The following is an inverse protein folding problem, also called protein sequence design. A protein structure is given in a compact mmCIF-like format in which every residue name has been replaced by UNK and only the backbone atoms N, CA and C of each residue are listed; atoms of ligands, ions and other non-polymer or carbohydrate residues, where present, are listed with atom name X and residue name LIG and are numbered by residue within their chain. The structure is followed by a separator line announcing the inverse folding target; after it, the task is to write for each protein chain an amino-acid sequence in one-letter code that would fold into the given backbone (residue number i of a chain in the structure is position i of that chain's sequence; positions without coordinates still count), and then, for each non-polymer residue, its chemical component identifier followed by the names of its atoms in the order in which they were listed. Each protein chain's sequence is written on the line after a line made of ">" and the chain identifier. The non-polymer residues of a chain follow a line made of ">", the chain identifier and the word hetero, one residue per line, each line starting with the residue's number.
data_IF_612041444646
#
_entry.id   IF_612041444646
#
_cell.length_a   1.000
_cell.length_b   1.000
_cell.length_c   1.000
_cell.angle_alpha   90.00
_cell.angle_beta   90.00
_cell.angle_gamma   90.00
#
_symmetry.space_group_name_H-M   'P 1'
#
loop_
_entity.id
_entity.type
_entity.pdbx_description
1 polymer ?
#
# COMPACT_ATOMS: atom_id res chain seq x y z
N UNK A 1 16.99 -9.16 5.31
CA UNK A 1 15.81 -8.43 4.86
C UNK A 1 15.46 -6.88 4.42
N UNK A 2 15.55 -7.22 3.16
CA UNK A 2 15.94 -5.62 2.29
C UNK A 2 14.51 -4.96 2.28
N UNK A 3 14.07 -3.95 1.71
CA UNK A 3 12.72 -3.25 1.66
C UNK A 3 12.18 -3.56 0.23
N UNK A 4 13.42 -3.97 -0.81
CA UNK A 4 12.67 -4.38 -2.31
C UNK A 4 12.12 -5.72 -1.95
N UNK A 5 13.20 -6.37 -1.31
CA UNK A 5 12.54 -7.85 -0.86
C UNK A 5 11.21 -8.39 0.05
N UNK A 6 10.96 -7.37 0.62
CA UNK A 6 9.70 -7.04 1.66
C UNK A 6 9.10 -6.90 0.59
N UNK A 7 8.70 -5.40 -0.40
CA UNK A 7 7.75 -5.54 -1.31
C UNK A 7 7.48 -6.37 -2.41
N UNK A 8 8.63 -7.48 -2.57
CA UNK A 8 8.31 -8.27 -3.93
C UNK A 8 7.61 -9.35 -2.79
N UNK A 9 7.73 -9.99 -1.56
CA UNK A 9 6.88 -11.01 -0.75
C UNK A 9 5.51 -10.38 -0.80
N UNK A 10 5.14 -8.50 -0.80
CA UNK A 10 3.40 -8.39 -0.54
C UNK A 10 3.45 -8.77 -1.81
N UNK A 11 4.11 -7.89 -2.94
CA UNK A 11 2.99 -8.04 -4.50
C UNK A 11 2.43 -9.46 -4.36
N UNK A 12 2.93 -10.66 -4.51
CA UNK A 12 2.91 -12.31 -4.59
C UNK A 12 2.55 -12.43 -3.65
N UNK A 13 1.85 -12.13 -2.34
CA UNK A 13 0.71 -11.93 -1.19
C UNK A 13 -0.80 -11.26 -2.05
N UNK A 14 -0.68 -10.12 -2.48
CA UNK A 14 -1.71 -9.76 -2.80
C UNK A 14 -2.12 -9.98 -4.48
N UNK A 15 -0.97 -10.15 -4.93
CA UNK A 15 -1.79 -10.89 -6.36
C UNK A 15 -2.00 -11.85 -6.32
N UNK A 16 -1.65 -13.16 -5.38
CA UNK A 16 -2.37 -14.39 -5.40
C UNK A 16 -3.27 -14.64 -4.25
N UNK A 17 -3.89 -13.54 -3.29
CA UNK A 17 -5.64 -13.01 -3.04
C UNK A 17 -6.52 -12.85 -3.65
N UNK A 18 -6.13 -12.00 -5.09
CA UNK A 18 -6.99 -12.12 -5.96
C UNK A 18 -7.82 -10.82 -5.44
N UNK A 19 -7.30 -9.78 -5.35
CA UNK A 19 -7.65 -8.45 -4.55
C UNK A 19 -7.88 -7.54 -5.57
N UNK A 20 -9.06 -6.67 -5.83
CA UNK A 20 -9.33 -5.56 -6.84
C UNK A 20 -8.41 -4.16 -6.21
N UNK A 21 -7.55 -3.82 -7.44
CA UNK A 21 -6.95 -2.66 -7.46
C UNK A 21 -7.50 -1.50 -8.52
N UNK A 22 -7.50 -0.30 -8.01
CA UNK A 22 -7.73 0.79 -8.52
C UNK A 22 -8.57 1.96 -7.84
N UNK A 23 -7.85 1.61 -6.59
CA UNK A 23 -7.96 3.10 -5.66
C UNK A 23 -7.18 3.73 -5.39
N UNK A 24 -6.69 4.32 -5.95
CA UNK A 24 -5.09 5.05 -6.08
C UNK A 24 -3.65 4.35 -6.67
N UNK A 25 -4.25 2.79 -6.94
CA UNK A 25 -2.65 1.92 -7.02
C UNK A 25 -3.56 1.12 -7.89
N UNK A 26 -2.53 0.75 -9.43
CA UNK A 26 -3.06 0.22 -10.29
C UNK A 26 -2.52 -1.38 -10.38
N UNK A 27 -1.84 -1.42 -9.07
CA UNK A 27 -1.37 -2.95 -9.78
C UNK A 27 -1.06 -3.48 -8.20
N UNK A 28 -0.97 -5.05 -7.52
CA UNK A 28 -0.14 -5.49 -6.69
C UNK A 28 1.42 -4.93 -6.40
N UNK A 29 1.95 -4.46 -6.88
CA UNK A 29 3.77 -4.18 -6.48
C UNK A 29 3.50 -2.99 -6.46
N UNK A 30 2.49 -1.46 -7.29
CA UNK A 30 2.53 -0.63 -6.32
C UNK A 30 1.55 -0.27 -5.43
N UNK A 31 0.68 -1.01 -4.69
CA UNK A 31 0.20 -1.26 -3.57
C UNK A 31 1.34 -2.09 -2.34
N UNK A 32 1.81 -3.00 -2.69
CA UNK A 32 3.17 -3.30 -2.23
C UNK A 32 4.24 -2.50 -1.65
N UNK A 33 4.57 -1.48 -2.50
CA UNK A 33 5.62 -0.31 -2.02
C UNK A 33 4.77 0.58 -1.30
N UNK A 34 3.54 1.27 -1.77
CA UNK A 34 2.67 2.45 -0.71
C UNK A 34 2.84 1.28 0.69
N UNK A 35 2.04 -0.18 0.89
CA UNK A 35 2.05 -0.73 2.40
C UNK A 35 3.75 -0.33 2.95
N UNK A 36 4.68 -1.26 1.95
CA UNK A 36 5.67 -1.23 2.65
C UNK A 36 6.08 0.49 3.17
N UNK A 37 5.81 1.20 2.38
CA UNK A 37 6.63 2.81 2.85
C UNK A 37 5.28 3.14 4.15
N UNK A 38 4.53 3.10 4.23
CA UNK A 38 3.11 3.45 4.65
C UNK A 38 4.04 2.22 6.03
N UNK A 39 4.42 1.12 6.68
CA UNK A 39 4.85 1.16 7.96
C UNK A 39 6.00 1.20 8.06
N UNK A 40 6.84 1.69 7.31
CA UNK A 40 7.71 2.61 7.26
C UNK A 40 8.20 4.33 7.39
N UNK A 41 6.80 4.42 7.78
CA UNK A 41 6.14 6.11 7.64
C UNK A 41 7.57 6.68 6.92
N UNK A 42 7.25 6.62 6.11
CA UNK A 42 8.04 7.42 4.40
C UNK A 42 7.94 9.07 4.11
N UNK A 43 6.39 8.80 4.75
CA UNK A 43 6.08 9.93 4.16
C UNK A 43 5.33 10.09 2.86
N UNK A 44 5.80 9.18 2.07
CA UNK A 44 5.34 9.09 0.53
C UNK A 44 5.48 7.74 0.42
N UNK A 45 3.63 7.30 -0.36
CA UNK A 45 3.56 5.97 -0.55
C UNK A 45 4.35 5.15 -1.46
N UNK A 46 5.16 5.83 -2.53
CA UNK A 46 5.64 5.62 -3.99
C UNK A 46 7.28 5.78 -3.67
N UNK A 47 7.51 6.44 -2.62
CA UNK A 47 9.29 6.21 -2.43
C UNK A 47 9.81 5.31 -2.42
N UNK A 48 10.82 5.18 -3.94
CA UNK A 48 11.76 4.13 -3.94
C UNK A 48 13.27 4.41 -3.70
N UNK A 49 13.25 5.48 -2.81
CA UNK A 49 14.56 5.54 -2.01
C UNK A 49 15.27 4.45 -1.44
N UNK A 50 14.21 3.75 -0.67
CA UNK A 50 14.08 3.02 0.39
C UNK A 50 14.62 1.65 -0.16
N UNK A 51 14.30 1.60 -1.35
CA UNK A 51 14.72 -0.07 -1.74
C UNK A 51 15.91 -1.24 -1.41
N UNK A 52 17.05 -0.27 -1.16
CA UNK A 52 18.20 -1.01 -0.60
C UNK A 52 18.43 -1.19 0.75
N UNK A 53 17.25 -0.47 1.38
CA UNK A 53 17.32 -0.39 3.17
C UNK A 53 16.99 -1.51 3.61
N UNK A 54 17.74 -2.12 4.51
CA UNK A 54 17.54 -3.09 5.97
C UNK A 54 16.33 -2.39 6.09
N UNK A 55 15.31 -3.35 6.78
CA UNK A 55 13.86 -3.17 7.53
C UNK A 55 14.25 -4.07 9.07
N UNK A 56 13.41 -3.38 9.98
CA UNK A 56 13.36 -4.02 11.31
C UNK A 56 12.41 -4.73 11.32
N UNK A 57 12.55 -5.88 12.44
CA UNK A 57 11.78 -7.30 12.43
C UNK A 57 10.40 -6.47 12.71
N UNK A 58 10.32 -5.59 13.30
CA UNK A 58 8.39 -4.79 13.86
C UNK A 58 7.80 -4.57 12.68
N UNK A 59 8.92 -3.76 11.52
CA UNK A 59 8.09 -3.46 10.57
C UNK A 59 7.71 -4.14 9.41
N UNK A 60 8.66 -5.43 9.27
CA UNK A 60 8.49 -6.30 8.58
C UNK A 60 6.88 -7.26 8.86
N UNK A 61 6.74 -7.48 10.57
CA UNK A 61 5.85 -8.29 10.86
C UNK A 61 4.48 -7.16 10.56
N UNK A 62 4.18 -5.91 11.41
CA UNK A 62 3.58 -4.95 10.45
C UNK A 62 3.08 -4.97 8.98
N UNK A 63 3.57 -5.38 8.20
CA UNK A 63 3.71 -5.35 6.91
C UNK A 63 3.04 -6.65 6.69
N UNK A 64 3.47 -7.72 6.95
CA UNK A 64 2.58 -9.02 6.88
C UNK A 64 1.12 -9.31 7.00
N UNK A 65 0.87 -8.37 8.60
CA UNK A 65 -0.14 -8.46 9.30
C UNK A 65 -1.20 -7.51 8.42
N UNK A 66 -0.72 -6.11 7.56
CA UNK A 66 -1.45 -5.18 6.62
C UNK A 66 -2.32 -6.42 5.53
N UNK A 67 -0.77 -6.73 5.24
CA UNK A 67 -1.74 -7.64 3.61
C UNK A 67 -2.54 -8.77 3.90
N UNK A 68 -2.43 -9.32 5.30
CA UNK A 68 -3.02 -10.49 5.76
C UNK A 68 -4.48 -9.29 6.01
N UNK A 69 -4.91 -8.64 6.74
CA UNK A 69 -6.00 -8.02 6.76
C UNK A 69 -6.81 -7.58 5.58
N UNK A 70 -5.67 -6.80 4.25
CA UNK A 70 -5.88 -6.26 3.01
C UNK A 70 -6.55 -7.87 2.24
N UNK A 71 -6.09 -8.91 2.31
CA UNK A 71 -6.28 -9.86 1.24
C UNK A 71 -7.67 -10.38 2.16
N UNK A 72 -8.06 -11.05 3.32
CA UNK A 72 -8.87 -11.30 4.47
C UNK A 72 -10.25 -10.20 4.62
N UNK A 73 -10.00 -9.31 4.39
CA UNK A 73 -11.23 -8.41 4.39
C UNK A 73 -11.76 -7.91 3.10
N UNK A 74 -10.84 -8.19 1.98
CA UNK A 74 -10.96 -7.20 0.77
C UNK A 74 -11.20 -5.87 1.07
N UNK A 75 -10.64 -5.21 2.10
CA UNK A 75 -10.50 -3.23 1.81
C UNK A 75 -9.52 -3.20 0.96
N UNK A 76 -9.84 -1.49 0.63
CA UNK A 76 -8.68 -0.90 -0.05
C UNK A 76 -7.79 -0.72 1.01
N UNK A 77 -6.59 -0.61 0.45
CA UNK A 77 -5.29 -0.08 1.30
C UNK A 77 -5.25 1.18 2.31
N UNK A 78 -6.25 2.41 1.22
CA UNK A 78 -6.49 3.49 1.93
C UNK A 78 -7.15 3.32 2.94
N UNK A 79 -8.18 2.41 3.12
CA UNK A 79 -9.04 2.85 4.38
C UNK A 79 -8.73 1.37 5.89
N UNK A 80 -7.82 1.00 5.27
CA UNK A 80 -6.53 0.14 6.19
C UNK A 80 -5.36 1.12 7.22
N UNK A 81 -4.89 1.79 6.08
CA UNK A 81 -4.12 3.07 6.39
C UNK A 81 -4.88 4.30 7.18
N UNK A 82 -5.56 4.26 6.78
CA UNK A 82 -6.83 5.70 6.80
C UNK A 82 -5.86 6.97 5.75
N UNK A 83 -5.22 6.47 4.79
CA UNK A 83 -4.40 7.56 3.82
C UNK A 83 -4.85 7.90 2.53
N UNK A 84 -5.22 8.41 1.92
CA UNK A 84 -5.50 8.83 0.22
C UNK A 84 -4.54 9.43 -0.23
N UNK A 85 -3.42 9.51 -1.42
CA UNK A 85 -2.81 10.37 -1.68
C UNK A 85 -3.64 10.61 -3.08
N UNK A 86 -3.56 11.95 -3.43
CA UNK A 86 -4.47 12.71 -4.64
C UNK A 86 -3.43 14.26 -5.16
N UNK A 87 -3.23 13.81 -6.50
CA UNK A 87 -2.47 15.59 -6.09
C UNK A 87 -1.14 15.29 -5.68
N UNK A 88 -0.17 14.79 -5.53
CA UNK A 88 0.67 15.23 -4.45
C UNK A 88 0.33 15.53 -3.04
N UNK A 89 -1.17 15.27 -2.35
CA UNK A 89 -1.79 15.84 -1.43
C UNK A 89 -1.96 14.87 -0.67
N UNK A 90 -2.25 14.84 0.89
CA UNK A 90 -2.55 13.27 1.69
C UNK A 90 -3.44 13.39 2.33
N UNK A 91 -4.44 13.02 2.09
CA UNK A 91 -5.85 12.93 2.70
C UNK A 91 -6.23 11.97 3.77
N UNK A 92 -7.10 12.66 4.65
CA UNK A 92 -7.79 11.12 5.95
C UNK A 92 -8.74 10.65 4.76
N UNK A 93 -8.94 9.27 4.69
CA UNK A 93 -9.67 8.63 4.26
C UNK A 93 -10.31 7.23 5.32
N UNK A 94 -11.88 7.01 4.96
CA UNK A 94 -12.34 5.82 5.67
C UNK A 94 -13.43 5.44 4.82
N UNK A 95 -14.17 4.29 5.57
CA UNK A 95 -15.35 3.64 5.30
C UNK A 95 -16.62 4.61 4.71
N UNK A 96 -16.72 6.04 5.33
CA UNK A 96 -18.01 6.93 5.23
C UNK A 96 -17.40 8.33 4.20
N UNK A 97 -16.29 7.58 3.28
CA UNK A 97 -16.07 8.46 2.27
C UNK A 97 -15.42 7.46 0.94
N UNK A 98 -15.77 8.20 -0.18
CA UNK A 98 -15.35 7.29 -1.41
C UNK A 98 -13.41 7.58 -1.23
N UNK A 99 -12.71 6.94 -1.90
CA UNK A 99 -11.44 7.25 -1.87
C UNK A 99 -11.04 8.24 -3.39
N UNK A 100 -10.49 9.42 -3.42
CA UNK A 100 -10.42 9.92 -3.91
C UNK A 100 -9.36 9.23 -5.76
N UNK A 101 -10.12 9.78 -6.69
CA UNK A 101 -9.80 8.85 -8.24
C UNK A 101 -9.33 10.08 -8.82
N UNK A 102 -8.35 10.06 -9.32
CA UNK A 102 -7.95 10.40 -10.62
C UNK A 102 -9.13 10.32 -11.83
N UNK A 103 -9.59 11.71 -12.18
CA UNK A 103 -10.95 11.72 -13.62
C UNK A 103 -9.97 11.50 -14.68
N UNK A 104 -8.76 11.51 -14.96
CA UNK A 104 -8.00 10.83 -16.01
C UNK A 104 -7.49 9.69 -15.96
N UNK A 105 -7.92 8.95 -14.66
CA UNK A 105 -7.75 7.00 -14.86
C UNK A 105 -8.43 6.31 -15.40
N UNK A 106 -9.59 7.13 -15.52
CA UNK A 106 -10.83 6.87 -16.15
C UNK A 106 -11.21 6.97 -17.58
N UNK A 107 -10.16 7.26 -18.00
CA UNK A 107 -10.17 7.71 -19.58
C UNK A 107 -9.63 6.50 -20.79
#
# INVERSE_FOLDING_TARGET
>A
MRFRDLVDELAVRLAGGRVHFGHGMGSADEEALALANFVCRSGFWQRRSLLGRRMSAAARARARAMVFARVSRRLPLAYLTREAWFAGMRFYVDKRVCIPRSPLAEL
#
